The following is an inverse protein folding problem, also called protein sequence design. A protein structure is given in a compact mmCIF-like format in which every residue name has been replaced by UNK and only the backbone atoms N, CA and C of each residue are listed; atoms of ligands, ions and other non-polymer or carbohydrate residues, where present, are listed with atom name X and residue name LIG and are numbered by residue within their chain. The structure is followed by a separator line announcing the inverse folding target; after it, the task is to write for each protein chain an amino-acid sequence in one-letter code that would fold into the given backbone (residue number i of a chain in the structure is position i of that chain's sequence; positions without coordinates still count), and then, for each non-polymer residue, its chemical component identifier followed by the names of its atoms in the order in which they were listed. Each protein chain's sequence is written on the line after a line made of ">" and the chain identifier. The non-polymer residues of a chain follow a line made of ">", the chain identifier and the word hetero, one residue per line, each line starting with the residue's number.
data_IF_137281067404
#
_entry.id   IF_137281067404
#
_cell.length_a   1.000
_cell.length_b   1.000
_cell.length_c   1.000
_cell.angle_alpha   90.00
_cell.angle_beta   90.00
_cell.angle_gamma   90.00
#
_symmetry.space_group_name_H-M   'P 1'
#
loop_
_entity.id
_entity.type
_entity.pdbx_description
1 polymer ?
#
# COMPACT_ATOMS: atom_id res chain seq x y z
N UNK A 1 -10.04 41.16 24.54
CA UNK A 1 -9.45 42.58 23.49
C UNK A 1 -9.08 41.39 22.36
N UNK A 2 -9.79 41.45 21.24
CA UNK A 2 -8.95 40.35 20.01
C UNK A 2 -8.34 41.61 19.62
N UNK A 3 -6.64 41.04 19.34
CA UNK A 3 -6.07 41.14 18.72
C UNK A 3 -6.00 41.23 17.24
N UNK A 4 -6.76 42.19 16.64
CA UNK A 4 -6.31 42.51 15.36
C UNK A 4 -5.50 42.50 15.27
N UNK A 5 -4.30 41.14 14.60
CA UNK A 5 -3.36 40.85 13.74
C UNK A 5 -3.33 41.54 12.25
N UNK A 6 -3.13 42.96 12.29
CA UNK A 6 -2.76 43.13 10.65
C UNK A 6 -2.20 42.02 9.89
N UNK A 7 -3.05 41.61 9.21
CA UNK A 7 -2.88 40.65 8.02
C UNK A 7 -2.04 41.28 6.73
N UNK A 8 -0.60 41.46 7.20
CA UNK A 8 0.15 42.20 6.02
C UNK A 8 -0.28 40.55 5.03
N UNK A 9 -1.04 40.94 3.96
CA UNK A 9 -1.48 40.26 2.59
C UNK A 9 0.26 39.98 1.39
N UNK A 10 0.68 38.90 2.11
CA UNK A 10 1.51 38.36 1.03
C UNK A 10 0.79 38.44 -0.24
N UNK A 11 1.46 38.85 -1.42
CA UNK A 11 0.96 38.79 -2.67
C UNK A 11 0.59 37.40 -2.97
N UNK A 12 -0.40 36.52 -2.67
CA UNK A 12 -0.66 35.68 -3.47
C UNK A 12 -0.61 34.75 -4.48
N UNK A 13 0.11 34.23 -4.84
CA UNK A 13 0.18 33.68 -5.94
C UNK A 13 -0.44 32.54 -6.49
N UNK A 14 -1.21 32.14 -5.43
CA UNK A 14 -2.44 31.36 -5.82
C UNK A 14 -3.27 32.19 -6.49
N UNK A 15 -4.43 31.46 -6.98
CA UNK A 15 -5.71 31.97 -7.27
C UNK A 15 -6.46 32.64 -6.26
N UNK A 16 -7.30 33.22 -6.23
CA UNK A 16 -8.51 34.52 -5.87
C UNK A 16 -8.97 33.29 -5.53
N UNK A 17 -9.44 32.42 -6.04
CA UNK A 17 -10.69 31.11 -6.67
C UNK A 17 -10.32 30.22 -5.74
N UNK A 18 -9.33 29.90 -5.45
CA UNK A 18 -8.39 28.89 -4.24
C UNK A 18 -7.48 29.29 -3.31
N UNK A 19 -8.77 29.84 -2.62
CA UNK A 19 -8.74 30.40 -1.01
C UNK A 19 -8.72 29.39 0.11
N UNK A 20 -8.09 27.93 0.31
CA UNK A 20 -7.44 27.30 0.80
C UNK A 20 -6.19 26.80 0.01
N UNK A 21 -5.86 27.25 -1.13
CA UNK A 21 -4.57 26.41 -2.16
C UNK A 21 -3.28 26.61 -1.21
N UNK A 22 -2.58 28.67 -0.91
CA UNK A 22 -1.55 28.52 -0.02
C UNK A 22 -2.20 28.09 1.10
N UNK A 23 -2.76 27.74 1.93
CA UNK A 23 -2.11 27.09 3.47
C UNK A 23 -2.49 25.54 3.26
N UNK A 24 -2.76 24.67 1.98
CA UNK A 24 -2.99 23.68 1.86
C UNK A 24 -1.52 23.26 1.36
N UNK A 25 -0.54 24.23 0.44
CA UNK A 25 1.09 23.82 0.06
C UNK A 25 1.58 23.89 0.69
N UNK A 26 1.53 24.90 2.04
CA UNK A 26 2.80 25.06 3.27
C UNK A 26 2.22 24.35 4.15
N UNK A 27 1.47 23.60 4.17
CA UNK A 27 1.11 22.38 5.46
C UNK A 27 1.48 20.86 4.32
N UNK A 28 1.45 20.79 3.26
CA UNK A 28 1.78 19.20 2.70
C UNK A 28 2.55 19.40 1.68
N UNK A 29 3.14 20.19 1.39
CA UNK A 29 4.11 20.48 0.08
C UNK A 29 5.12 21.15 0.18
N UNK A 30 5.35 21.77 0.89
CA UNK A 30 6.41 22.86 1.50
C UNK A 30 7.26 22.28 2.75
N UNK A 31 8.51 21.66 2.15
CA UNK A 31 9.67 21.05 3.55
C UNK A 31 10.01 22.19 3.83
N UNK A 32 10.66 21.92 5.06
CA UNK A 32 11.29 22.65 6.08
C UNK A 32 12.88 22.07 5.48
N UNK A 33 13.40 23.43 5.41
CA UNK A 33 14.99 22.89 4.58
C UNK A 33 15.56 24.22 6.05
N UNK A 34 17.01 24.32 6.12
CA UNK A 34 17.88 25.26 7.15
C UNK A 34 17.63 26.68 7.17
N UNK A 35 16.81 26.95 5.52
CA UNK A 35 16.70 28.30 5.78
C UNK A 35 14.89 28.49 5.98
N UNK A 36 14.45 27.94 6.04
CA UNK A 36 12.98 27.92 6.33
C UNK A 36 12.25 26.75 5.68
N UNK A 37 10.86 26.78 5.22
CA UNK A 37 9.87 26.23 4.71
C UNK A 37 9.65 26.89 3.21
N UNK A 38 9.88 26.02 2.09
CA UNK A 38 10.09 26.09 1.15
C UNK A 38 8.81 27.04 -0.04
N UNK A 39 8.74 27.78 -0.60
CA UNK A 39 8.12 28.58 -0.83
C UNK A 39 7.60 27.96 -2.62
N UNK A 40 6.73 28.54 -2.93
CA UNK A 40 5.84 28.05 -4.19
C UNK A 40 6.94 27.42 -5.10
N UNK A 41 7.69 28.28 -5.40
CA UNK A 41 8.91 28.80 -6.66
C UNK A 41 9.53 27.92 -6.46
N UNK A 42 10.44 27.65 -5.27
CA UNK A 42 11.23 26.24 -5.10
C UNK A 42 10.70 25.23 -5.01
N UNK A 43 9.39 25.06 -4.10
CA UNK A 43 8.99 23.59 -4.63
C UNK A 43 8.88 23.09 -6.28
N UNK A 44 8.23 24.06 -7.00
CA UNK A 44 7.94 24.29 -8.69
C UNK A 44 9.57 23.93 -9.39
N UNK A 45 10.56 24.67 -9.02
CA UNK A 45 12.11 24.61 -9.64
C UNK A 45 12.28 22.95 -9.08
N UNK A 46 12.13 22.92 -7.84
CA UNK A 46 12.63 21.39 -7.52
C UNK A 46 12.33 20.20 -8.19
N UNK A 47 11.43 20.21 -7.94
CA UNK A 47 10.22 19.18 -8.54
C UNK A 47 10.14 18.98 -10.20
N UNK A 48 10.43 19.86 -10.93
CA UNK A 48 10.77 20.11 -12.38
C UNK A 48 12.05 19.89 -12.77
N UNK A 49 13.05 20.02 -12.05
CA UNK A 49 14.73 19.93 -11.85
C UNK A 49 14.53 18.45 -12.12
N UNK A 50 13.98 17.49 -11.07
CA UNK A 50 13.52 16.52 -11.10
C UNK A 50 13.10 15.21 -11.92
N UNK A 51 11.98 15.81 -12.67
CA UNK A 51 11.35 14.90 -13.78
C UNK A 51 12.35 15.97 -14.75
N UNK A 52 13.33 16.69 -15.06
CA UNK A 52 14.17 17.34 -16.29
C UNK A 52 15.27 16.01 -16.53
N UNK A 53 15.86 15.98 -15.16
CA UNK A 53 16.84 15.00 -14.79
C UNK A 53 16.14 13.37 -15.27
N UNK A 54 15.16 13.30 -14.98
CA UNK A 54 14.33 11.91 -14.76
C UNK A 54 14.19 11.28 -16.00
N UNK A 55 13.40 12.64 -16.87
CA UNK A 55 13.07 12.11 -17.93
C UNK A 55 14.18 12.52 -19.06
N UNK A 56 14.57 13.26 -19.22
CA UNK A 56 15.97 13.71 -20.01
C UNK A 56 15.64 14.77 -20.55
N UNK A 57 14.41 15.68 -20.37
CA UNK A 57 14.03 16.60 -20.78
C UNK A 57 14.64 17.77 -21.42
N UNK A 58 14.25 18.54 -23.00
CA UNK A 58 14.91 19.38 -23.34
C UNK A 58 14.77 20.58 -22.57
N UNK A 59 15.81 21.92 -22.97
CA UNK A 59 15.33 22.92 -22.14
C UNK A 59 14.12 23.63 -22.42
N UNK A 60 13.42 23.36 -23.93
CA UNK A 60 11.97 24.00 -24.23
C UNK A 60 11.14 23.15 -23.46
N UNK A 61 10.98 22.35 -23.10
CA UNK A 61 10.37 20.99 -22.72
C UNK A 61 10.18 21.20 -20.89
N UNK A 62 11.38 21.70 -20.80
CA UNK A 62 11.97 22.11 -19.00
C UNK A 62 10.82 23.38 -18.63
N UNK A 63 10.87 24.62 -19.53
CA UNK A 63 10.66 25.55 -19.57
C UNK A 63 8.88 25.88 -19.49
N UNK A 64 8.45 24.80 -20.37
CA UNK A 64 7.16 24.54 -20.51
C UNK A 64 6.32 23.76 -19.31
N UNK A 65 6.98 23.34 -18.69
CA UNK A 65 6.54 22.46 -17.90
C UNK A 65 6.87 23.21 -16.55
N UNK A 66 8.03 24.19 -16.44
CA UNK A 66 8.39 25.41 -15.00
C UNK A 66 6.58 26.49 -15.17
N UNK A 67 6.63 26.63 -16.43
CA UNK A 67 5.34 27.72 -16.80
C UNK A 67 4.09 27.29 -16.52
N UNK A 68 4.16 26.10 -16.58
CA UNK A 68 2.63 25.39 -16.60
C UNK A 68 2.57 24.95 -15.35
N UNK A 69 3.30 24.07 -14.54
CA UNK A 69 3.20 24.39 -12.79
C UNK A 69 2.99 25.27 -11.99
N UNK A 70 4.11 26.36 -12.62
CA UNK A 70 4.30 28.11 -11.40
C UNK A 70 2.21 28.41 -11.73
N UNK A 71 1.86 28.36 -12.83
CA UNK A 71 0.38 28.73 -13.35
C UNK A 71 -0.83 27.71 -12.73
N UNK A 72 -0.28 26.91 -12.15
CA UNK A 72 -1.03 25.84 -11.34
C UNK A 72 -1.94 25.45 -12.72
N UNK A 73 -1.41 25.23 -13.84
CA UNK A 73 -2.20 24.89 -15.20
C UNK A 73 -2.17 22.86 -15.42
N UNK A 74 -1.10 22.79 -15.07
CA UNK A 74 -0.75 21.22 -14.67
C UNK A 74 0.55 20.75 -13.50
N UNK A 75 -0.10 19.69 -13.07
CA UNK A 75 0.54 19.67 -11.41
C UNK A 75 1.06 18.38 -11.14
N UNK A 76 2.28 17.88 -11.12
CA UNK A 76 2.74 16.61 -10.93
C UNK A 76 1.63 16.05 -9.98
N UNK A 77 2.31 14.91 -9.38
CA UNK A 77 1.22 14.02 -8.37
C UNK A 77 1.83 14.54 -7.14
N UNK A 78 0.35 14.87 -5.83
CA UNK A 78 1.27 15.63 -4.43
C UNK A 78 2.36 14.59 -4.17
N UNK A 79 2.59 13.70 -4.33
CA UNK A 79 4.04 12.76 -3.85
C UNK A 79 5.39 13.42 -5.08
N UNK A 80 4.85 13.57 -5.95
CA UNK A 80 5.84 14.19 -6.51
C UNK A 80 6.47 15.58 -6.46
N UNK A 81 5.28 16.62 -6.00
CA UNK A 81 5.61 17.96 -5.66
C UNK A 81 6.44 17.85 -4.14
N UNK A 82 6.06 16.63 -3.34
CA UNK A 82 6.78 16.41 -1.98
C UNK A 82 8.03 15.92 -1.81
N UNK A 83 8.44 14.82 -3.08
CA UNK A 83 9.65 14.39 -2.98
C UNK A 83 10.57 14.54 -4.32
N UNK A 84 9.95 14.72 -5.50
CA UNK A 84 10.51 14.92 -6.69
C UNK A 84 12.01 16.13 -6.50
N UNK A 85 12.80 15.77 -6.93
CA UNK A 85 14.18 16.78 -6.95
C UNK A 85 14.78 16.74 -5.71
N UNK A 86 14.52 16.15 -4.55
CA UNK A 86 15.31 16.08 -3.35
C UNK A 86 16.44 15.00 -2.67
N UNK A 87 17.20 15.24 -2.54
CA UNK A 87 17.99 13.76 -2.06
C UNK A 87 17.41 12.82 -1.69
N UNK A 88 16.11 12.53 -0.80
CA UNK A 88 15.57 11.52 -0.27
C UNK A 88 15.46 10.47 -1.51
N UNK A 89 14.90 10.91 -2.74
CA UNK A 89 14.43 9.98 -3.74
C UNK A 89 15.05 9.78 -4.88
N UNK A 90 16.62 10.71 -4.88
CA UNK A 90 17.74 10.38 -5.74
C UNK A 90 18.07 8.61 -4.84
N UNK A 91 18.29 8.16 -3.77
CA UNK A 91 18.44 7.14 -2.90
C UNK A 91 18.04 6.16 -3.06
N UNK A 92 18.61 4.88 -3.93
CA UNK A 92 17.78 4.07 -4.88
C UNK A 92 17.10 3.14 -3.84
N UNK A 93 16.89 3.14 -2.75
CA UNK A 93 16.14 2.53 -1.76
C UNK A 93 15.00 2.92 -1.46
N UNK A 94 14.91 4.32 -2.06
CA UNK A 94 13.70 5.47 -1.80
C UNK A 94 12.85 5.55 -3.01
N UNK A 95 13.43 4.16 -4.05
CA UNK A 95 12.87 5.28 -5.84
C UNK A 95 11.22 4.99 -5.96
N UNK A 96 10.59 3.73 -4.90
CA UNK A 96 9.47 3.44 -4.88
C UNK A 96 8.16 4.68 -4.52
N UNK A 97 8.96 5.32 -3.30
CA UNK A 97 8.63 6.51 -2.94
C UNK A 97 8.05 7.39 -4.03
N UNK A 98 8.26 7.47 -5.32
CA UNK A 98 7.88 8.30 -6.30
C UNK A 98 6.76 8.24 -6.88
N UNK A 99 5.96 7.10 -6.62
CA UNK A 99 4.75 6.12 -6.74
C UNK A 99 3.88 6.95 -5.74
N UNK A 100 2.79 6.88 -5.67
CA UNK A 100 1.51 6.98 -5.04
C UNK A 100 1.08 5.73 -4.66
N UNK A 101 0.60 4.66 -5.40
CA UNK A 101 0.38 3.49 -5.25
C UNK A 101 0.94 2.19 -5.90
N UNK A 102 0.32 1.37 -5.25
CA UNK A 102 1.17 0.09 -5.98
C UNK A 102 -0.22 -1.25 -6.07
N UNK A 103 0.00 -2.03 -6.99
CA UNK A 103 -0.73 -3.41 -6.54
C UNK A 103 0.43 -4.56 -6.99
N UNK A 104 0.23 -5.45 -6.26
CA UNK A 104 1.15 -6.68 -6.14
C UNK A 104 0.29 -8.05 -5.91
N UNK A 105 0.64 -8.91 -6.55
CA UNK A 105 0.11 -10.67 -6.50
C UNK A 105 0.36 -11.06 -5.06
N UNK A 106 -0.25 -11.80 -4.37
CA UNK A 106 0.16 -12.51 -2.93
C UNK A 106 0.41 -13.81 -3.37
N UNK A 107 2.39 -13.64 -3.77
CA UNK A 107 2.78 -15.15 -4.19
C UNK A 107 3.32 -15.96 -2.83
N UNK A 108 4.37 -15.12 -2.26
CA UNK A 108 5.20 -15.69 -0.95
C UNK A 108 5.50 -14.56 0.17
N UNK A 109 5.94 -14.55 1.05
CA UNK A 109 6.58 -13.81 2.39
C UNK A 109 7.17 -12.56 1.55
N UNK A 110 7.62 -12.17 0.81
CA UNK A 110 8.46 -11.40 -0.01
C UNK A 110 7.50 -10.45 0.06
N UNK A 111 6.29 -10.87 -0.78
CA UNK A 111 4.87 -9.79 -1.03
C UNK A 111 4.02 -9.15 -0.07
N UNK A 112 4.16 -9.66 1.33
CA UNK A 112 4.09 -9.10 2.55
C UNK A 112 5.17 -8.19 3.10
N UNK A 113 6.39 -8.60 2.70
CA UNK A 113 7.18 -7.66 3.53
C UNK A 113 7.37 -6.28 2.39
N UNK A 114 6.99 -6.36 1.13
CA UNK A 114 7.32 -5.64 0.49
C UNK A 114 5.95 -4.53 0.38
N UNK A 115 4.64 -5.16 0.89
CA UNK A 115 3.37 -4.18 1.10
C UNK A 115 4.15 -3.63 2.59
N UNK A 116 4.63 -3.83 3.49
CA UNK A 116 4.73 -3.39 4.70
C UNK A 116 6.14 -2.01 4.56
N UNK A 117 6.82 -1.83 3.25
CA UNK A 117 8.04 -1.53 2.86
C UNK A 117 7.22 -0.11 2.29
N UNK A 118 6.22 -0.37 1.39
CA UNK A 118 5.64 0.15 0.23
C UNK A 118 4.99 1.49 1.63
N UNK A 119 4.60 0.81 2.41
CA UNK A 119 3.21 1.88 3.19
C UNK A 119 3.95 2.38 4.09
N UNK A 120 5.07 2.20 4.92
CA UNK A 120 6.04 2.60 5.70
C UNK A 120 6.62 3.98 4.59
N UNK A 121 6.90 3.90 3.54
CA UNK A 121 7.47 4.50 2.37
C UNK A 121 5.86 5.96 1.91
N UNK A 122 4.87 5.25 2.56
CA UNK A 122 3.49 6.31 2.38
C UNK A 122 2.71 5.73 1.44
N UNK A 123 3.24 4.60 0.27
CA UNK A 123 2.46 4.31 -0.61
C UNK A 123 1.39 3.26 -0.29
N UNK A 124 -0.04 3.82 -1.55
CA UNK A 124 -1.21 3.47 -0.34
C UNK A 124 -0.68 1.78 -1.45
N UNK A 125 -1.52 0.52 -0.77
CA UNK A 125 -1.10 -0.62 -1.19
C UNK A 125 -1.98 -2.06 -1.59
N UNK A 126 -2.10 -2.23 -2.77
CA UNK A 126 -3.06 -3.06 -3.18
C UNK A 126 -2.43 -4.31 -3.16
N UNK A 127 -3.21 -5.65 -2.90
CA UNK A 127 -3.10 -7.42 -3.10
C UNK A 127 -4.03 -7.65 -3.37
N UNK A 128 -3.56 -8.29 -4.73
CA UNK A 128 -4.58 -9.51 -5.14
C UNK A 128 -4.31 -11.14 -4.17
N UNK A 129 -5.50 -10.94 -4.05
CA UNK A 129 -5.46 -12.34 -3.16
C UNK A 129 -6.25 -13.42 -3.25
N UNK A 130 -6.43 -13.63 -4.94
CA UNK A 130 -7.28 -14.79 -5.59
C UNK A 130 -6.34 -16.25 -5.34
N UNK A 131 -6.91 -17.32 -5.26
CA UNK A 131 -6.44 -18.48 -4.96
C UNK A 131 -5.36 -18.84 -5.89
N UNK A 132 -5.36 -18.68 -7.24
CA UNK A 132 -4.16 -19.02 -7.70
C UNK A 132 -3.18 -17.89 -7.12
N UNK A 133 -3.10 -17.44 -6.68
CA UNK A 133 -1.90 -16.74 -6.35
C UNK A 133 -1.75 -17.04 -4.55
N UNK A 134 -2.39 -16.98 -4.16
CA UNK A 134 -2.71 -17.19 -2.37
C UNK A 134 -1.90 -18.53 -2.38
N UNK A 135 -3.01 -19.93 -2.81
CA UNK A 135 -2.09 -21.46 -3.03
C UNK A 135 -0.72 -21.05 -2.94
N UNK A 136 -0.03 -20.45 -3.39
CA UNK A 136 1.63 -20.73 -3.77
C UNK A 136 2.37 -20.88 -2.63
N UNK A 137 1.28 -19.76 -1.39
CA UNK A 137 2.27 -20.16 -0.44
C UNK A 137 2.18 -21.36 0.58
N UNK A 138 3.22 -21.73 1.38
CA UNK A 138 3.42 -22.81 1.51
C UNK A 138 2.35 -22.91 3.46
N UNK A 139 1.82 -23.93 3.33
CA UNK A 139 1.24 -24.60 3.97
C UNK A 139 2.38 -24.16 5.72
N UNK A 140 1.41 -23.77 7.19
CA UNK A 140 1.96 -23.36 8.08
C UNK A 140 1.90 -24.58 8.24
N UNK A 141 3.95 -24.88 8.53
CA UNK A 141 4.17 -25.84 9.32
C UNK A 141 4.34 -25.53 10.72
N UNK A 142 4.38 -24.44 11.02
CA UNK A 142 5.35 -24.18 12.73
C UNK A 142 3.98 -23.37 12.89
N UNK A 143 3.96 -23.80 14.83
CA UNK A 143 3.47 -23.29 16.07
C UNK A 143 4.49 -22.29 16.57
N UNK A 144 4.01 -21.07 16.53
CA UNK A 144 5.20 -19.70 16.57
C UNK A 144 4.81 -19.47 18.23
N UNK A 145 5.99 -19.29 18.72
CA UNK A 145 5.44 -19.11 20.81
C UNK A 145 6.29 -17.89 20.47
N UNK A 146 5.60 -16.35 20.81
CA UNK A 146 6.77 -15.12 20.12
C UNK A 146 6.96 -14.34 22.17
N UNK A 147 7.55 -14.50 22.55
CA UNK A 147 7.88 -13.01 23.27
C UNK A 147 8.66 -11.95 23.39
N UNK A 148 8.14 -10.87 23.49
CA UNK A 148 8.70 -9.61 23.38
C UNK A 148 10.15 -9.40 24.40
N UNK A 149 11.25 -8.92 24.19
CA UNK A 149 12.09 -8.56 25.00
C UNK A 149 12.70 -6.90 24.44
N UNK A 150 13.86 -6.40 25.54
CA UNK A 150 13.78 -5.00 25.75
C UNK A 150 12.64 -3.95 25.35
N UNK A 151 12.78 -2.72 25.78
CA UNK A 151 12.11 -2.09 25.63
C UNK A 151 12.76 -1.04 24.88
N UNK A 152 11.68 -0.29 23.75
CA UNK A 152 11.83 0.56 22.58
C UNK A 152 12.62 1.79 23.44
N UNK A 153 13.40 2.05 23.39
CA UNK A 153 14.94 3.29 23.37
C UNK A 153 15.38 3.16 24.32
N UNK A 154 15.58 1.60 24.56
CA UNK A 154 16.68 1.28 25.75
C UNK A 154 18.32 1.25 25.06
N UNK A 155 18.43 1.53 23.89
CA UNK A 155 19.68 1.27 23.52
C UNK A 155 19.69 2.66 22.91
N UNK A 156 21.03 2.80 23.42
CA UNK A 156 21.71 4.46 22.93
C UNK A 156 22.02 4.81 21.32
N UNK A 157 21.27 6.11 20.88
CA UNK A 157 21.12 6.21 19.34
C UNK A 157 21.95 5.75 18.83
N UNK A 158 23.73 5.95 18.92
CA UNK A 158 25.13 5.29 18.07
C UNK A 158 25.08 3.88 18.09
N UNK A 159 24.52 3.11 19.11
CA UNK A 159 24.57 1.94 19.19
C UNK A 159 23.52 0.71 18.25
N UNK A 160 22.46 1.70 18.21
CA UNK A 160 21.44 1.31 17.52
C UNK A 160 21.91 -0.10 16.14
N UNK A 161 21.63 -1.08 15.99
CA UNK A 161 21.68 -1.56 15.02
C UNK A 161 20.68 -0.96 13.90
N UNK A 162 21.03 -0.85 12.08
CA UNK A 162 20.01 -0.02 11.35
C UNK A 162 19.20 -1.47 11.13
N UNK A 163 19.96 -2.65 10.71
CA UNK A 163 19.37 -3.81 10.01
C UNK A 163 18.97 -4.60 11.16
N UNK A 164 17.78 -5.70 11.18
CA UNK A 164 17.86 -7.00 11.37
C UNK A 164 18.29 -8.05 11.42
N UNK A 165 19.02 -8.64 12.88
CA UNK A 165 20.09 -9.73 13.07
C UNK A 165 19.12 -10.84 13.56
N UNK A 166 19.04 -11.99 12.84
CA UNK A 166 18.12 -13.14 13.13
C UNK A 166 19.63 -14.24 13.59
N UNK A 167 19.18 -14.40 15.05
CA UNK A 167 20.06 -15.95 15.46
C UNK A 167 19.09 -17.22 15.64
N UNK A 168 19.74 -18.35 15.07
CA UNK A 168 18.77 -18.88 15.32
C UNK A 168 19.58 -20.91 15.98
N UNK A 169 18.63 -21.01 17.08
CA UNK A 169 19.56 -22.07 17.88
C UNK A 169 18.55 -23.41 17.98
N UNK A 170 18.62 -23.98 17.41
CA UNK A 170 17.20 -25.35 17.63
C UNK A 170 15.86 -24.50 17.19
N UNK A 171 15.31 -24.27 17.97
CA UNK A 171 13.69 -24.46 17.65
C UNK A 171 13.68 -22.83 18.73
N UNK A 172 14.90 -22.19 18.64
CA UNK A 172 15.19 -20.78 19.33
C UNK A 172 15.53 -19.87 18.43
N UNK A 173 14.49 -18.75 18.29
CA UNK A 173 14.92 -17.73 17.14
C UNK A 173 14.76 -16.27 17.78
N UNK A 174 15.76 -15.87 17.93
CA UNK A 174 16.08 -14.25 18.80
C UNK A 174 16.27 -13.21 17.34
N UNK A 175 15.50 -12.50 17.07
CA UNK A 175 15.41 -11.44 15.95
C UNK A 175 15.52 -10.07 16.68
N UNK A 176 16.76 -9.27 17.03
CA UNK A 176 17.23 -7.94 16.96
C UNK A 176 16.88 -7.13 15.93
N UNK A 177 15.46 -6.37 16.82
CA UNK A 177 14.88 -5.14 15.34
C UNK A 177 15.78 -3.93 15.07
N UNK A 178 16.14 -4.23 13.90
CA UNK A 178 16.73 -2.72 13.61
C UNK A 178 16.42 -1.33 13.50
N UNK A 179 17.03 -0.54 13.68
CA UNK A 179 16.28 1.06 13.68
C UNK A 179 16.18 1.12 12.40
N UNK A 180 15.41 1.25 11.38
CA UNK A 180 15.20 1.44 10.00
C UNK A 180 14.03 0.59 9.66
N UNK A 181 13.81 1.73 8.39
CA UNK A 181 12.31 0.66 7.54
C UNK A 181 12.87 -0.89 7.00
N UNK A 182 14.12 -0.91 7.09
CA UNK A 182 14.38 -2.31 6.23
C UNK A 182 14.69 -3.14 7.35
N UNK A 183 15.00 -2.60 8.81
CA UNK A 183 14.96 -3.69 9.61
C UNK A 183 13.46 -4.41 10.50
N UNK A 184 12.49 -2.97 10.02
CA UNK A 184 11.03 -3.20 10.46
C UNK A 184 10.51 -4.28 9.52
N UNK A 185 10.63 -4.17 8.34
CA UNK A 185 10.22 -5.24 7.16
C UNK A 185 11.02 -6.39 7.46
N UNK A 186 11.96 -6.48 7.49
CA UNK A 186 12.84 -8.14 7.81
C UNK A 186 12.43 -8.53 8.72
N UNK A 187 12.13 -7.97 10.13
CA UNK A 187 11.95 -8.94 11.29
C UNK A 187 9.87 -8.96 11.07
N UNK A 188 9.57 -8.27 10.35
CA UNK A 188 7.77 -8.45 10.22
C UNK A 188 8.01 -10.12 8.92
N UNK A 189 8.97 -9.48 8.16
CA UNK A 189 9.01 -10.98 7.00
C UNK A 189 9.60 -12.40 7.16
N UNK A 190 10.31 -11.93 8.69
CA UNK A 190 10.74 -13.46 9.21
C UNK A 190 10.01 -13.87 9.68
N UNK A 191 9.30 -13.46 10.96
CA UNK A 191 8.25 -13.82 11.56
C UNK A 191 7.40 -14.78 10.66
N UNK A 192 7.24 -14.36 9.40
CA UNK A 192 6.12 -15.39 8.86
C UNK A 192 6.64 -16.03 7.84
N UNK A 193 8.08 -15.92 7.80
CA UNK A 193 8.98 -17.05 7.12
C UNK A 193 9.17 -17.97 7.94
N UNK A 194 9.26 -18.01 9.37
CA UNK A 194 9.24 -18.89 10.45
C UNK A 194 8.18 -19.88 10.55
N UNK A 195 7.04 -19.48 10.16
CA UNK A 195 6.16 -20.52 9.87
C UNK A 195 5.44 -21.16 9.39
N UNK A 196 6.30 -21.23 8.09
CA UNK A 196 6.59 -22.08 7.12
C UNK A 196 7.98 -23.25 6.64
N UNK A 197 8.71 -22.87 7.65
CA UNK A 197 10.21 -23.09 7.43
C UNK A 197 10.17 -24.67 7.74
N UNK A 198 10.52 -25.50 7.08
CA UNK A 198 10.78 -26.85 7.47
C UNK A 198 11.80 -27.46 8.52
N UNK A 199 12.61 -26.08 8.42
CA UNK A 199 14.29 -27.06 9.48
C UNK A 199 13.66 -26.92 10.60
N UNK A 200 12.54 -26.48 10.88
CA UNK A 200 11.95 -26.60 12.33
C UNK A 200 10.86 -27.97 12.17
N UNK A 201 10.67 -28.33 13.74
CA UNK A 201 10.06 -29.89 13.66
C UNK A 201 7.94 -29.45 14.47
N UNK A 202 8.23 -28.80 14.73
CA UNK A 202 6.83 -28.40 15.44
C UNK A 202 6.50 -26.65 16.14
N UNK A 203 7.36 -26.77 17.44
CA UNK A 203 6.89 -25.39 17.90
C UNK A 203 8.42 -23.99 17.72
N UNK A 204 8.52 -23.02 17.34
CA UNK A 204 9.58 -21.96 17.17
C UNK A 204 9.36 -21.25 18.22
N UNK A 205 10.28 -21.04 19.00
CA UNK A 205 9.91 -20.26 20.59
C UNK A 205 11.26 -18.71 19.90
N UNK A 206 10.55 -17.86 19.70
CA UNK A 206 11.00 -16.45 19.16
C UNK A 206 10.87 -15.33 20.25
N UNK A 207 12.32 -15.15 20.34
CA UNK A 207 12.24 -13.52 21.31
C UNK A 207 12.20 -12.52 19.95
N UNK A 208 11.91 -11.50 20.54
CA UNK A 208 11.93 -10.47 19.42
C UNK A 208 12.53 -9.54 20.39
N UNK A 209 13.71 -8.90 19.96
CA UNK A 209 14.30 -7.46 20.75
C UNK A 209 13.85 -6.13 20.16
N UNK A 210 13.33 -5.47 20.67
CA UNK A 210 13.06 -3.98 20.29
C UNK A 210 13.91 -3.03 20.91
N UNK A 211 15.35 -3.13 22.00
CA UNK A 211 16.01 -2.52 22.54
C UNK A 211 16.18 -1.07 21.85
N UNK A 212 16.80 -1.73 20.18
CA UNK A 212 17.33 -0.80 19.27
C UNK A 212 16.53 -0.02 18.70
N UNK A 213 15.36 -0.20 18.54
CA UNK A 213 14.12 0.49 18.16
C UNK A 213 13.78 2.42 18.51
N UNK A 214 14.20 2.91 17.52
CA UNK A 214 14.12 4.31 18.61
C UNK A 214 12.90 4.83 19.18
N UNK A 215 12.43 5.84 20.14
CA UNK A 215 11.57 5.88 21.27
C UNK A 215 10.79 6.71 19.48
N UNK A 216 9.12 6.83 20.93
CA UNK A 216 8.36 7.34 20.16
C UNK A 216 8.99 9.47 20.07
N UNK A 217 8.53 9.93 19.05
CA UNK A 217 9.03 11.74 19.25
C UNK A 217 10.58 11.78 18.55
N UNK A 218 11.32 10.60 18.27
CA UNK A 218 12.68 11.29 17.78
C UNK A 218 11.84 11.30 15.90
N UNK A 219 12.96 12.29 16.06
CA UNK A 219 12.75 12.76 13.91
C UNK A 219 13.39 11.47 13.49
N UNK A 220 12.64 11.83 12.49
CA UNK A 220 12.67 10.27 10.85
C UNK A 220 14.05 11.49 10.33
N UNK A 221 14.81 10.50 9.66
CA UNK A 221 15.58 10.91 8.47
C UNK A 221 14.87 11.01 7.30
N UNK A 222 14.91 12.08 6.62
CA UNK A 222 14.07 11.94 4.79
C UNK A 222 12.60 12.06 4.74
N UNK A 223 12.03 11.01 5.49
CA UNK A 223 10.99 11.56 5.42
C UNK A 223 10.48 12.33 6.63
N UNK A 224 9.67 13.40 6.17
CA UNK A 224 9.76 14.71 7.61
C UNK A 224 8.19 13.82 8.69
N UNK A 225 8.70 14.06 9.77
CA UNK A 225 7.73 13.06 10.89
C UNK A 225 8.47 13.23 11.98
N UNK A 226 7.84 12.17 13.12
CA UNK A 226 8.32 11.32 14.70
C UNK A 226 8.34 10.32 14.09
N UNK A 227 9.19 9.63 14.80
CA UNK A 227 8.89 8.40 14.95
C UNK A 227 7.71 7.94 15.91
N UNK A 228 6.95 7.00 16.11
CA UNK A 228 5.98 6.24 16.61
C UNK A 228 5.86 4.63 16.52
N UNK A 229 6.54 3.96 17.33
CA UNK A 229 6.44 2.72 17.45
C UNK A 229 5.74 1.78 18.65
N UNK A 230 4.20 2.36 19.11
CA UNK A 230 3.91 2.31 19.97
C UNK A 230 2.85 1.11 19.51
N UNK A 231 2.71 0.62 18.05
CA UNK A 231 2.06 -0.53 17.89
C UNK A 231 2.75 -1.81 17.28
N UNK A 232 4.37 -1.47 17.20
CA UNK A 232 5.19 -2.45 16.76
C UNK A 232 5.28 -3.79 17.59
N UNK A 233 5.25 -3.53 19.14
CA UNK A 233 5.49 -4.85 19.75
C UNK A 233 4.10 -5.78 19.74
N UNK A 234 2.78 -5.87 19.67
CA UNK A 234 1.89 -5.98 19.29
C UNK A 234 1.87 -6.55 18.00
N UNK A 235 2.84 -6.42 17.11
CA UNK A 235 2.30 -6.56 15.82
C UNK A 235 2.89 -8.34 15.50
N UNK A 236 3.64 -8.57 16.76
CA UNK A 236 4.62 -9.99 16.58
C UNK A 236 3.49 -11.18 16.89
N UNK A 237 3.05 -10.81 18.35
CA UNK A 237 1.92 -11.82 18.83
C UNK A 237 0.53 -11.62 17.98
N UNK A 238 -0.06 -10.85 17.54
CA UNK A 238 -1.13 -10.99 16.46
C UNK A 238 -0.85 -11.92 15.01
N UNK A 239 0.38 -11.46 14.70
CA UNK A 239 0.69 -12.20 12.98
C UNK A 239 0.59 -13.63 13.87
N UNK A 240 1.63 -13.73 15.06
CA UNK A 240 2.07 -14.94 15.83
C UNK A 240 -0.36 -15.72 15.53
N UNK A 241 -0.67 -15.27 15.80
CA UNK A 241 -1.88 -16.02 16.84
C UNK A 241 -2.87 -16.44 15.18
N UNK A 242 -2.44 -15.60 14.00
CA UNK A 242 -3.69 -15.71 12.81
C UNK A 242 -2.91 -16.72 12.09
N UNK A 243 -1.41 -16.65 12.19
CA UNK A 243 -0.52 -17.79 11.45
C UNK A 243 -0.65 -19.06 12.27
N UNK A 244 -0.57 -19.07 14.02
CA UNK A 244 -1.28 -20.39 14.19
C UNK A 244 -2.69 -21.14 14.29
N UNK A 245 -3.44 -20.47 13.97
CA UNK A 245 -4.94 -20.64 13.54
C UNK A 245 -4.83 -21.67 12.57
N UNK A 246 -3.87 -21.56 11.44
CA UNK A 246 -3.74 -22.26 10.28
C UNK A 246 -2.81 -23.78 10.19
N UNK A 247 -2.24 -23.61 11.51
CA UNK A 247 -0.80 -24.81 11.59
C UNK A 247 -1.43 -26.39 10.38
N UNK A 248 -1.26 -26.51 9.69
CA UNK A 248 -1.72 -27.88 9.08
C UNK A 248 -2.19 -27.50 7.99
N UNK A 249 -1.92 -25.86 7.24
CA UNK A 249 -3.07 -25.58 6.12
C UNK A 249 -2.49 -24.65 5.47
N UNK A 250 -2.77 -24.27 4.23
CA UNK A 250 -2.54 -23.02 3.68
C UNK A 250 -3.47 -21.84 4.01
N UNK A 251 -3.05 -20.69 4.11
CA UNK A 251 -3.71 -19.64 4.63
C UNK A 251 -4.87 -19.10 3.71
N UNK A 252 -6.13 -18.70 4.05
CA UNK A 252 -7.05 -18.06 3.77
C UNK A 252 -6.84 -16.80 2.73
N UNK A 253 -7.55 -16.41 2.36
CA UNK A 253 -7.89 -14.96 1.40
C UNK A 253 -7.82 -14.19 2.94
N UNK A 254 -8.87 -14.35 3.99
CA UNK A 254 -8.49 -13.17 5.00
C UNK A 254 -7.53 -13.18 6.07
N UNK A 255 -6.92 -14.15 6.36
CA UNK A 255 -5.96 -14.35 7.16
C UNK A 255 -5.02 -13.60 6.42
N UNK A 256 -4.45 -13.95 4.96
CA UNK A 256 -3.89 -13.02 4.42
C UNK A 256 -3.88 -11.80 4.25
N UNK A 257 -5.38 -11.27 4.28
CA UNK A 257 -5.75 -9.82 4.52
C UNK A 257 -4.96 -9.51 6.04
N UNK A 258 -5.56 -9.62 6.59
CA UNK A 258 -4.99 -9.68 8.49
C UNK A 258 -3.52 -9.60 9.00
N UNK A 259 -3.06 -10.38 7.86
CA UNK A 259 -1.20 -9.82 8.26
C UNK A 259 -1.18 -8.89 7.52
N UNK A 260 -1.10 -8.65 6.32
CA UNK A 260 -1.37 -7.38 5.76
C UNK A 260 -1.61 -6.13 6.24
N UNK A 261 -2.62 -6.14 6.65
CA UNK A 261 -3.78 -4.73 7.66
C UNK A 261 -2.81 -4.98 8.75
N UNK A 262 -2.39 -5.90 9.74
CA UNK A 262 -1.21 -5.81 10.81
C UNK A 262 0.10 -5.04 10.70
N UNK A 263 0.07 -5.29 9.75
CA UNK A 263 1.39 -3.85 9.35
C UNK A 263 0.93 -2.86 9.15
N UNK A 264 -0.41 -2.86 8.25
CA UNK A 264 -0.75 -1.76 7.65
C UNK A 264 -0.95 -0.33 9.30
N UNK A 265 -1.30 -0.85 10.45
CA UNK A 265 -1.86 -0.57 11.54
C UNK A 265 -0.74 -0.56 12.42
N UNK A 266 0.67 -0.94 11.89
CA UNK A 266 1.73 -0.40 12.74
C UNK A 266 2.16 0.92 11.87
N UNK A 267 2.21 0.98 10.69
CA UNK A 267 3.08 2.05 9.78
C UNK A 267 1.87 3.53 10.28
N UNK A 268 0.78 3.10 10.27
CA UNK A 268 -0.26 4.12 10.53
C UNK A 268 0.04 4.64 11.76
N UNK A 269 -0.16 4.00 12.77
CA UNK A 269 0.39 4.45 14.39
C UNK A 269 2.02 5.18 14.00
N UNK A 270 2.58 4.56 13.11
CA UNK A 270 4.11 5.59 12.92
C UNK A 270 4.05 6.74 11.95
N UNK A 271 2.65 7.91 12.47
CA UNK A 271 2.75 8.90 11.83
C UNK A 271 3.10 9.47 10.48
N UNK A 272 2.84 8.29 9.90
CA UNK A 272 2.82 8.08 8.09
C UNK A 272 1.46 8.13 7.95
N UNK A 273 1.07 8.90 7.25
CA UNK A 273 -0.35 9.59 6.67
C UNK A 273 -1.23 8.43 6.03
N UNK A 274 -2.01 7.86 6.76
CA UNK A 274 -3.38 6.72 6.54
C UNK A 274 -2.55 5.55 5.17
N UNK A 275 -2.13 4.69 5.48
CA UNK A 275 -1.89 3.73 4.67
C UNK A 275 -3.46 3.02 3.92
N UNK A 276 -2.98 3.40 2.93
CA UNK A 276 -4.72 3.02 2.17
C UNK A 276 -4.14 1.86 1.58
N UNK A 277 -5.22 0.74 2.07
CA UNK A 277 -5.14 -0.43 1.76
C UNK A 277 -6.12 -0.73 0.47
N UNK A 278 -5.59 -1.75 -0.27
CA UNK A 278 -7.03 -2.34 -1.33
C UNK A 278 -6.49 -3.75 -1.23
N UNK A 279 -7.94 -4.75 -0.91
CA UNK A 279 -7.55 -5.88 -1.18
C UNK A 279 -8.63 -6.83 -2.41
N UNK A 280 -7.78 -7.32 -3.10
CA UNK A 280 -9.06 -7.75 -4.24
C UNK A 280 -9.11 -9.44 -4.03
N UNK A 281 -10.19 -9.98 -3.97
CA UNK A 281 -10.19 -11.36 -4.11
C UNK A 281 -11.56 -11.61 -5.27
N UNK A 282 -11.39 -13.11 -5.58
CA UNK A 282 -12.25 -13.55 -6.60
C UNK A 282 -13.52 -13.08 -6.20
N UNK A 283 -14.80 -12.98 -6.90
CA UNK A 283 -16.15 -13.13 -6.76
C UNK A 283 -16.52 -14.02 -6.06
N UNK A 284 -16.52 -15.48 -6.30
CA UNK A 284 -16.94 -16.18 -5.51
C UNK A 284 -16.17 -16.92 -3.85
N UNK A 285 -15.14 -16.42 -3.28
CA UNK A 285 -14.91 -16.25 -2.10
C UNK A 285 -15.30 -15.64 -1.65
N UNK A 286 -16.50 -16.47 -0.95
CA UNK A 286 -17.65 -16.18 0.22
C UNK A 286 -16.84 -15.29 1.26
N UNK A 287 -15.62 -16.21 1.82
CA UNK A 287 -14.91 -15.28 3.18
C UNK A 287 -14.28 -14.29 2.95
N UNK A 288 -14.25 -13.86 1.77
CA UNK A 288 -13.82 -12.51 0.92
C UNK A 288 -14.97 -11.27 1.19
N UNK A 289 -16.03 -12.05 0.61
CA UNK A 289 -17.29 -11.48 0.45
C UNK A 289 -17.36 -10.86 1.78
N UNK A 290 -17.53 -11.69 2.75
CA UNK A 290 -18.19 -11.44 3.79
C UNK A 290 -16.99 -10.91 5.03
N UNK A 291 -15.96 -10.58 5.11
CA UNK A 291 -14.69 -10.47 5.90
C UNK A 291 -15.05 -9.16 6.10
N UNK A 292 -15.27 -7.97 5.88
CA UNK A 292 -16.09 -7.10 6.69
C UNK A 292 -17.42 -6.67 7.04
N UNK A 293 -18.09 -7.54 6.86
CA UNK A 293 -19.67 -7.77 7.42
C UNK A 293 -19.47 -7.53 8.72
N UNK A 294 -20.45 -6.54 9.04
CA UNK A 294 -21.09 -6.41 10.92
C UNK A 294 -19.43 -6.12 11.14
N UNK A 295 -18.57 -5.27 10.40
CA UNK A 295 -17.14 -5.25 11.54
C UNK A 295 -17.73 -3.90 12.27
N UNK A 296 -18.37 -2.91 12.30
CA UNK A 296 -19.21 -2.16 13.47
C UNK A 296 -20.07 -3.15 13.59
N UNK A 297 -20.78 -3.17 15.46
CA UNK A 297 -21.26 -3.48 15.80
C UNK A 297 -21.77 -2.78 16.96
N UNK A 298 -23.27 -2.92 16.93
CA UNK A 298 -23.39 -2.03 18.36
C UNK A 298 -23.98 -3.05 19.80
N UNK A 299 -22.97 -3.60 20.56
CA UNK A 299 -23.56 -3.88 22.06
C UNK A 299 -25.00 -3.82 22.12
N UNK A 300 -25.42 -4.65 24.28
CA UNK A 300 -26.44 -4.23 23.87
C UNK A 300 -26.78 -3.29 24.29
N UNK A 301 -26.05 -2.02 25.33
CA UNK A 301 -26.20 -0.82 25.56
C UNK A 301 -26.17 -0.16 24.36
N UNK A 302 -25.98 -0.22 23.28
CA UNK A 302 -26.08 0.78 21.80
C UNK A 302 -24.33 1.29 21.24
N UNK A 303 -23.91 0.70 22.19
CA UNK A 303 -22.17 1.34 22.05
C UNK A 303 -21.68 0.76 20.80
N UNK A 304 -20.82 1.15 19.64
CA UNK A 304 -20.32 0.88 18.70
C UNK A 304 -18.78 0.09 18.93
N UNK A 305 -18.78 -0.96 18.76
CA UNK A 305 -17.52 -1.87 18.84
C UNK A 305 -17.37 -2.54 17.79
N UNK A 306 -16.24 -3.36 17.53
CA UNK A 306 -15.28 -3.74 16.59
C UNK A 306 -14.74 -4.91 17.29
N UNK A 307 -14.99 -6.12 16.67
CA UNK A 307 -14.55 -7.27 16.98
C UNK A 307 -12.79 -7.44 17.05
N UNK A 308 -12.17 -7.62 18.09
CA UNK A 308 -10.51 -7.17 18.14
C UNK A 308 -9.37 -7.80 16.95
N UNK A 309 -10.61 -9.46 17.07
CA UNK A 309 -9.57 -9.81 15.50
C UNK A 309 -10.12 -9.91 14.41
N UNK A 310 -10.85 -8.77 14.09
CA UNK A 310 -11.08 -8.04 12.89
C UNK A 310 -10.63 -6.58 12.66
N UNK A 311 -10.49 -6.22 13.94
CA UNK A 311 -10.03 -4.74 13.50
C UNK A 311 -9.45 -4.28 12.69
N UNK A 312 -8.19 -4.85 12.55
CA UNK A 312 -7.05 -4.70 11.43
C UNK A 312 -7.72 -4.36 10.02
N UNK A 313 -8.58 -5.20 9.56
CA UNK A 313 -9.56 -5.09 8.39
C UNK A 313 -9.56 -3.69 7.93
N UNK A 314 -10.06 -2.89 8.54
CA UNK A 314 -10.16 -1.31 8.66
C UNK A 314 -9.50 -0.75 7.54
N UNK A 315 -8.10 -0.68 7.82
CA UNK A 315 -6.94 -0.49 7.50
C UNK A 315 -6.89 -0.93 5.51
N UNK A 316 -8.23 -1.06 5.27
CA UNK A 316 -8.00 -1.30 3.44
C UNK A 316 -9.69 -1.39 2.81
N UNK A 317 -9.89 -1.44 1.79
CA UNK A 317 -11.13 -1.75 0.89
C UNK A 317 -10.97 -2.71 0.55
N UNK A 318 -12.47 -3.62 0.41
CA UNK A 318 -12.16 -5.14 -0.46
C UNK A 318 -13.22 -4.84 -1.22
N UNK A 319 -12.41 -5.35 -2.56
CA UNK A 319 -13.04 -5.20 -4.17
C UNK A 319 -13.30 -6.79 -4.47
N UNK A 320 -14.45 -6.85 -5.14
CA UNK A 320 -14.86 -8.39 -5.45
C UNK A 320 -14.50 -8.19 -6.74
N UNK A 321 -13.76 -8.84 -7.29
CA UNK A 321 -13.37 -9.36 -9.04
C UNK A 321 -13.82 -10.44 -9.60
N UNK A 322 -14.92 -10.40 -10.49
CA UNK A 322 -15.58 -10.76 -11.79
C UNK A 322 -14.87 -11.72 -12.66
N UNK A 323 -14.15 -12.56 -12.84
CA UNK A 323 -14.10 -12.83 -14.20
C UNK A 323 -15.05 -13.43 -15.56
N UNK A 324 -16.62 -13.58 -15.06
CA UNK A 324 -17.56 -13.53 -15.95
C UNK A 324 -18.04 -11.80 -15.74
N UNK A 325 -18.62 -11.20 -17.08
CA UNK A 325 -19.88 -10.30 -17.01
C UNK A 325 -20.60 -10.75 -15.80
N UNK A 326 -20.57 -9.54 -15.02
CA UNK A 326 -21.90 -9.58 -13.72
C UNK A 326 -22.85 -9.28 -14.14
N UNK A 327 -24.19 -10.15 -13.86
CA UNK A 327 -25.24 -10.09 -14.11
C UNK A 327 -25.87 -8.93 -12.98
N UNK A 328 -27.12 -8.08 -13.46
CA UNK A 328 -27.99 -7.06 -13.14
C UNK A 328 -28.32 -7.47 -11.25
N UNK A 329 -28.18 -8.54 -10.88
CA UNK A 329 -28.41 -9.04 -9.52
C UNK A 329 -27.02 -9.03 -9.45
N UNK A 330 -26.36 -9.53 -9.15
CA UNK A 330 -24.65 -9.48 -8.46
C UNK A 330 -24.52 -7.83 -8.79
N UNK A 331 -25.17 -6.53 -9.48
CA UNK A 331 -24.51 -5.56 -9.55
C UNK A 331 -25.37 -4.46 -8.61
N UNK A 332 -27.06 -5.09 -8.72
CA UNK A 332 -27.79 -4.76 -7.92
C UNK A 332 -27.58 -5.17 -5.81
N UNK A 333 -27.23 -5.95 -5.78
CA UNK A 333 -26.48 -6.19 -4.57
C UNK A 333 -25.49 -5.75 -4.16
N UNK A 334 -24.08 -5.59 -5.07
CA UNK A 334 -23.40 -4.84 -4.71
C UNK A 334 -23.44 -3.38 -4.69
N UNK A 335 -24.41 -2.48 -5.52
CA UNK A 335 -24.68 -1.38 -4.58
C UNK A 335 -25.67 -1.21 -3.35
N UNK A 336 -26.57 -2.44 -3.01
CA UNK A 336 -27.35 -2.23 -2.17
C UNK A 336 -26.32 -2.14 -0.47
N UNK A 337 -25.25 -3.38 -1.07
CA UNK A 337 -24.28 -3.74 0.12
C UNK A 337 -23.28 -2.43 0.53
N UNK A 338 -22.82 -1.42 -0.64
CA UNK A 338 -22.25 -0.13 -0.98
C UNK A 338 -23.40 0.71 0.26
N UNK A 339 -24.57 1.19 -0.28
CA UNK A 339 -25.55 1.93 0.35
C UNK A 339 -25.34 1.67 1.92
N UNK A 340 -25.42 0.38 2.28
CA UNK A 340 -25.65 0.07 3.99
C UNK A 340 -24.28 -0.20 4.89
N UNK A 341 -23.15 -0.39 3.69
CA UNK A 341 -22.05 -0.49 4.45
C UNK A 341 -20.97 0.47 4.13
N UNK A 342 -21.18 0.88 2.87
CA UNK A 342 -19.44 1.56 2.48
C UNK A 342 -18.76 0.11 1.75
N UNK A 343 -19.10 -0.98 2.00
CA UNK A 343 -17.92 -2.07 1.21
C UNK A 343 -19.18 -2.64 -0.16
N UNK A 344 -18.25 -3.57 -0.57
CA UNK A 344 -18.91 -4.29 -1.87
C UNK A 344 -18.72 -3.57 -3.08
N UNK A 345 -17.58 -2.73 -3.59
CA UNK A 345 -16.69 -2.69 -4.51
C UNK A 345 -16.73 -3.98 -5.48
N UNK A 346 -16.89 -3.69 -6.43
CA UNK A 346 -16.81 -4.53 -7.53
C UNK A 346 -15.95 -4.55 -8.61
N UNK A 347 -14.62 -5.62 -9.69
CA UNK A 347 -14.68 -5.01 -10.55
C UNK A 347 -15.31 -6.36 -11.83
N UNK A 348 -14.93 -5.53 -12.70
CA UNK A 348 -15.06 -7.04 -13.71
C UNK A 348 -13.64 -7.14 -14.56
N UNK A 349 -12.79 -8.08 -14.48
CA UNK A 349 -11.58 -8.26 -15.09
C UNK A 349 -11.49 -8.14 -16.35
N UNK A 350 -12.50 -8.48 -17.13
CA UNK A 350 -12.67 -8.22 -18.28
C UNK A 350 -12.59 -6.79 -19.51
N UNK A 351 -13.44 -6.12 -18.52
CA UNK A 351 -13.58 -4.89 -18.82
C UNK A 351 -12.04 -3.85 -18.14
N UNK A 352 -11.47 -4.34 -17.05
CA UNK A 352 -10.41 -3.86 -16.47
C UNK A 352 -9.60 -4.09 -17.49
N UNK A 353 -9.01 -5.32 -18.20
CA UNK A 353 -8.09 -5.36 -19.00
C UNK A 353 -8.51 -4.81 -20.32
N UNK A 354 -9.14 -5.04 -20.84
CA UNK A 354 -9.71 -4.31 -22.24
C UNK A 354 -9.03 -2.57 -22.12
N UNK A 355 -9.79 -2.05 -20.56
CA UNK A 355 -9.32 -0.65 -20.81
C UNK A 355 -7.98 -0.58 -20.96
N UNK A 356 -7.24 -1.27 -20.11
CA UNK A 356 -5.85 -1.46 -20.09
C UNK A 356 -4.67 -1.56 -21.30
N UNK A 357 -5.50 -2.07 -22.48
CA UNK A 357 -5.05 -2.36 -23.26
C UNK A 357 -5.82 -1.26 -24.29
N UNK A 358 -6.19 -0.37 -24.15
CA UNK A 358 -6.74 0.91 -25.05
C UNK A 358 -6.02 0.96 -26.76
N UNK A 359 -4.37 0.62 -26.24
CA UNK A 359 -3.72 1.00 -27.25
C UNK A 359 -3.47 -0.33 -28.47
N UNK A 360 -4.54 -1.04 -28.21
CA UNK A 360 -4.49 -2.16 -29.07
C UNK A 360 -5.96 -2.38 -29.87
N UNK A 361 -6.92 -2.22 -27.87
CA UNK A 361 -8.45 -2.00 -28.24
C UNK A 361 -8.90 -0.83 -28.87
N UNK A 362 -8.80 0.06 -29.88
CA UNK A 362 -8.86 1.21 -29.53
C UNK A 362 -10.27 1.70 -30.77
N UNK A 363 -11.11 0.74 -30.74
CA UNK A 363 -11.97 0.57 -31.25
C UNK A 363 -13.05 0.22 -30.30
N UNK A 364 -14.68 0.41 -29.92
CA UNK A 364 -15.96 -0.29 -29.36
C UNK A 364 -15.88 -1.87 -30.34
N UNK A 365 -15.80 -1.98 -31.01
CA UNK A 365 -16.12 -3.18 -32.12
C UNK A 365 -14.75 -3.56 -31.72
N UNK A 366 -13.80 -3.65 -31.80
CA UNK A 366 -12.54 -4.33 -31.23
C UNK A 366 -12.48 -4.67 -29.57
N UNK A 367 -13.16 -3.85 -28.83
CA UNK A 367 -13.23 -3.85 -27.65
C UNK A 367 -14.08 -5.02 -27.44
N UNK A 368 -15.42 -4.61 -27.91
CA UNK A 368 -16.61 -5.82 -27.93
C UNK A 368 -16.30 -7.22 -28.18
N UNK A 369 -15.49 -7.51 -29.46
CA UNK A 369 -15.12 -8.52 -30.00
C UNK A 369 -14.26 -9.35 -28.59
N UNK A 370 -12.93 -8.66 -28.01
CA UNK A 370 -12.08 -9.14 -27.33
C UNK A 370 -12.42 -9.32 -26.04
N UNK A 371 -13.67 -8.59 -25.50
CA UNK A 371 -14.84 -9.16 -23.90
C UNK A 371 -15.41 -10.43 -24.58
N UNK A 372 -15.66 -10.65 -25.65
CA UNK A 372 -16.84 -12.09 -25.62
C UNK A 372 -15.20 -12.78 -25.69
N UNK A 373 -14.34 -12.64 -26.70
CA UNK A 373 -13.26 -13.85 -25.84
C UNK A 373 -12.88 -14.19 -24.99
N UNK A 374 -12.74 -12.96 -23.96
CA UNK A 374 -12.22 -13.22 -22.67
C UNK A 374 -13.29 -13.82 -21.99
N UNK A 375 -14.68 -13.66 -22.20
CA UNK A 375 -15.86 -14.37 -21.35
C UNK A 375 -15.54 -15.91 -21.52
N UNK A 376 -15.41 -16.56 -23.02
CA UNK A 376 -15.02 -17.48 -23.53
C UNK A 376 -13.71 -18.36 -22.90
N UNK A 377 -12.60 -17.54 -22.36
CA UNK A 377 -11.20 -18.01 -21.87
C UNK A 377 -10.96 -17.76 -22.80
N UNK A 378 -10.73 -17.19 -24.09
CA UNK A 378 -9.87 -17.17 -25.36
C UNK A 378 -9.01 -16.06 -25.36
N UNK A 379 -8.72 -15.09 -24.33
CA UNK A 379 -8.53 -13.16 -24.25
C UNK A 379 -7.14 -13.32 -25.31
N UNK A 380 -5.97 -14.90 -24.64
CA UNK A 380 -4.66 -14.75 -25.14
C UNK A 380 -4.73 -15.24 -26.60
N UNK A 381 -5.71 -16.16 -27.04
CA UNK A 381 -6.09 -16.67 -28.41
C UNK A 381 -6.36 -15.70 -29.15
N UNK A 382 -7.24 -14.38 -28.68
CA UNK A 382 -7.44 -13.38 -29.57
C UNK A 382 -6.58 -12.53 -29.67
N UNK A 383 -5.81 -12.07 -29.01
CA UNK A 383 -4.38 -11.07 -29.03
C UNK A 383 -3.39 -11.75 -29.91
N UNK A 384 -3.10 -13.16 -30.07
CA UNK A 384 -2.19 -13.90 -30.68
C UNK A 384 -2.67 -13.74 -32.47
N UNK A 385 -3.81 -14.15 -32.51
CA UNK A 385 -4.63 -13.85 -34.03
C UNK A 385 -4.36 -12.18 -34.62
N UNK A 386 -4.94 -11.74 -33.46
CA UNK A 386 -4.73 -9.89 -34.00
C UNK A 386 -3.64 -9.36 -34.13
N UNK A 387 -2.47 -10.19 -33.12
CA UNK A 387 -1.08 -9.51 -33.01
C UNK A 387 -0.11 -10.75 -32.76
N UNK A 388 0.14 -11.27 -34.15
CA UNK A 388 0.81 -12.55 -33.99
C UNK A 388 2.11 -12.64 -33.73
N UNK A 389 2.83 -11.17 -33.98
CA UNK A 389 4.48 -10.89 -33.17
C UNK A 389 4.54 -9.92 -32.23
N UNK A 390 3.36 -10.28 -31.12
CA UNK A 390 3.27 -9.31 -29.48
C UNK A 390 3.90 -10.77 -28.85
N UNK A 391 5.10 -10.49 -28.34
CA UNK A 391 6.05 -11.06 -27.31
C UNK A 391 5.18 -12.03 -26.67
N UNK A 392 5.33 -13.28 -25.82
CA UNK A 392 4.34 -13.87 -25.05
C UNK A 392 4.55 -13.11 -23.80
N UNK A 393 5.39 -12.78 -22.89
CA UNK A 393 5.41 -12.47 -22.23
C UNK A 393 4.68 -11.06 -21.98
N UNK A 394 4.67 -10.43 -22.81
CA UNK A 394 3.56 -9.08 -23.10
C UNK A 394 2.38 -9.48 -23.09
N UNK A 395 2.02 -10.31 -23.68
CA UNK A 395 0.29 -10.86 -23.34
C UNK A 395 -0.20 -11.39 -21.68
N UNK A 396 0.89 -12.37 -21.42
CA UNK A 396 1.18 -12.43 -19.84
C UNK A 396 1.06 -11.10 -19.09
N UNK A 397 1.72 -9.85 -19.15
CA UNK A 397 2.08 -9.18 -18.69
C UNK A 397 0.34 -7.93 -18.89
N UNK A 398 -0.20 -7.79 -20.06
CA UNK A 398 -1.52 -7.49 -20.72
C UNK A 398 -2.40 -7.87 -19.43
N UNK A 399 -2.65 -9.49 -20.07
CA UNK A 399 -3.40 -10.09 -19.20
C UNK A 399 -3.58 -10.08 -17.56
N UNK A 400 -2.64 -9.91 -17.53
CA UNK A 400 -2.19 -10.00 -16.17
C UNK A 400 -3.07 -8.12 -15.08
N UNK A 401 -3.00 -7.37 -16.30
CA UNK A 401 -3.70 -5.58 -15.68
C UNK A 401 -4.56 -5.69 -15.18
N UNK A 402 -4.95 -5.89 -13.84
CA UNK A 402 -6.57 -6.66 -13.40
C UNK A 402 -6.20 -6.20 -11.34
N UNK A 403 -5.12 -5.82 -11.62
CA UNK A 403 -4.88 -5.51 -9.67
C UNK A 403 -5.24 -4.32 -9.36
N UNK A 404 -6.09 -3.87 -8.85
CA UNK A 404 -6.23 -2.50 -8.89
C UNK A 404 -5.69 -2.01 -7.19
N UNK A 405 -5.61 -0.41 -7.50
CA UNK A 405 -4.48 0.24 -6.47
C UNK A 405 -5.22 0.82 -5.92
N UNK A 406 -4.76 1.88 -4.42
CA UNK A 406 -5.82 2.94 -3.53
C UNK A 406 -6.12 4.29 -4.23
N UNK A 407 -5.38 4.40 -5.89
CA UNK A 407 -4.93 5.83 -6.54
C UNK A 407 -6.20 5.57 -7.81
N UNK A 408 -6.75 4.72 -7.91
CA UNK A 408 -7.69 3.99 -9.14
C UNK A 408 -9.05 4.29 -8.05
N UNK A 409 -9.67 5.43 -8.52
CA UNK A 409 -11.32 5.70 -8.06
C UNK A 409 -12.08 4.62 -8.88
N UNK A 410 -12.58 3.67 -7.99
CA UNK A 410 -13.81 2.80 -9.41
C UNK A 410 -15.19 3.35 -9.77
N UNK A 411 -14.74 4.73 -9.78
CA UNK A 411 -15.89 5.88 -10.18
C UNK A 411 -15.75 5.98 -11.67
N UNK A 412 -15.72 5.20 -12.68
CA UNK A 412 -15.92 5.31 -14.07
C UNK A 412 -16.53 3.74 -14.57
N UNK A 413 -17.51 3.56 -14.18
CA UNK A 413 -18.40 3.00 -15.11
C UNK A 413 -18.88 4.22 -15.69
N UNK A 414 -18.52 4.71 -16.79
CA UNK A 414 -19.30 5.66 -17.38
C UNK A 414 -19.38 4.49 -19.15
#
# INVERSE_FOLDING_TARGET
>A
MVRELERVRQNSKFPETAPAGLPVFFRTYSRRTEAGRETWEEVCARSVRGLTKLGKLTPEETALLERMQLQLKALPSGRWLWVGGSEWIEQQQNFSGAYNCTSTNVLDWRAFGLMMDLAMMGCGTGAVLEPKYINQLPPICNRLIVTIQGDVGSTQPHLRREQTEVQVEGNKVLIYVGDSRQGWVKSYQTLLELSTDEQFSQEVNISIDLSDVRAAGEPLKGFGGVANPVKLPGLYERCAAILNKAVGRQLNSVECCLLIDEAAVVVVAGNVRRSAGMRQGISDDELFASAKGNLWQQDENGNWRIDPDRDALRMANHTRVFHHKPTLEECVEAVRKQYYSGEGAIQWAGEAIARANCDLLFSPELKTDFLKAYDQGKAQDWLLEHYPNIDPLEIEHRLARVGLNPCGSLDFAA
#
